data_IF_579671714273
#
_entry.id   IF_579671714273
#
_cell.length_a   1.000
_cell.length_b   1.000
_cell.length_c   1.000
_cell.angle_alpha   90.00
_cell.angle_beta   90.00
_cell.angle_gamma   90.00
#
_symmetry.space_group_name_H-M   'P 1'
#
loop_
_entity.id
_entity.type
_entity.pdbx_description
1 polymer ?
#
# COMPACT_ATOMS: atom_id res chain seq x y z
N UNK A 1 -10.19 41.04 25.98
CA UNK A 1 -11.02 39.32 25.05
C UNK A 1 -10.03 38.94 23.72
N UNK A 2 -8.59 39.77 23.63
CA UNK A 2 -7.43 39.17 22.65
C UNK A 2 -7.16 37.96 22.73
N UNK A 3 -6.35 37.54 24.30
CA UNK A 3 -5.59 36.71 24.47
C UNK A 3 -6.43 35.79 24.70
N UNK A 4 -7.75 35.22 24.64
CA UNK A 4 -8.67 34.05 24.32
C UNK A 4 -8.99 34.02 22.70
N UNK A 5 -8.66 34.46 21.86
CA UNK A 5 -8.63 34.53 20.65
C UNK A 5 -7.53 33.74 19.83
N UNK A 6 -6.40 34.49 20.92
CA UNK A 6 -4.72 34.01 20.48
C UNK A 6 -4.66 32.14 20.81
N UNK A 7 -5.23 32.00 22.06
CA UNK A 7 -5.04 30.42 22.80
C UNK A 7 -5.82 29.94 21.57
N UNK A 8 -6.51 30.27 21.51
CA UNK A 8 -8.01 30.00 20.26
C UNK A 8 -7.04 29.14 18.85
N UNK A 9 -6.27 30.70 18.66
CA UNK A 9 -6.06 29.97 17.44
C UNK A 9 -4.67 28.94 17.36
N UNK A 10 -3.82 29.50 18.21
CA UNK A 10 -2.25 28.67 18.48
C UNK A 10 -3.20 26.92 18.73
N UNK A 11 -3.79 26.87 19.25
CA UNK A 11 -4.48 25.23 19.45
C UNK A 11 -5.03 24.80 18.13
N UNK A 12 -6.06 25.74 17.53
CA UNK A 12 -6.20 25.12 15.99
C UNK A 12 -4.65 24.75 15.27
N UNK A 13 -4.16 25.85 15.34
CA UNK A 13 -2.50 25.70 14.10
C UNK A 13 -2.33 24.21 14.48
N UNK A 14 -1.76 23.80 16.06
CA UNK A 14 -1.45 22.80 16.74
C UNK A 14 -2.18 21.70 16.05
N UNK A 15 -3.21 21.47 16.18
CA UNK A 15 -4.25 20.85 15.72
C UNK A 15 -4.07 20.33 13.95
N UNK A 16 -4.17 21.38 13.40
CA UNK A 16 -4.03 20.91 12.16
C UNK A 16 -2.21 20.76 12.00
N UNK A 17 -1.73 21.06 12.47
CA UNK A 17 -0.33 20.27 12.27
C UNK A 17 0.19 19.08 12.60
N UNK A 18 -0.98 18.80 13.51
CA UNK A 18 -0.91 17.56 13.91
C UNK A 18 -1.75 16.31 12.92
N UNK A 19 -2.74 16.74 12.52
CA UNK A 19 -3.56 16.10 11.56
C UNK A 19 -2.58 16.05 10.47
N UNK A 20 -1.85 17.31 9.55
CA UNK A 20 -1.34 17.24 8.45
C UNK A 20 -0.22 15.88 8.87
N UNK A 21 0.62 15.32 9.68
CA UNK A 21 1.63 14.83 10.27
C UNK A 21 1.25 13.21 9.97
N UNK A 22 -0.09 13.16 10.24
CA UNK A 22 -0.71 11.64 10.15
C UNK A 22 -0.97 10.79 8.82
N UNK A 23 -0.42 12.22 7.53
CA UNK A 23 -0.47 11.32 6.11
C UNK A 23 1.01 10.98 5.59
N UNK A 24 1.55 9.76 5.89
CA UNK A 24 2.41 8.70 5.24
C UNK A 24 2.99 7.48 5.42
N UNK A 25 2.01 6.68 6.24
CA UNK A 25 2.09 5.22 6.76
C UNK A 25 1.77 4.74 5.10
N UNK A 26 2.48 5.00 4.29
CA UNK A 26 2.03 4.13 2.90
C UNK A 26 2.76 2.86 2.80
N UNK A 27 2.52 2.08 3.53
CA UNK A 27 2.92 0.28 3.74
C UNK A 27 2.64 -0.57 2.17
N UNK A 28 3.36 -1.28 1.53
CA UNK A 28 3.42 -2.20 0.93
C UNK A 28 1.98 -3.06 1.94
N UNK A 29 1.16 -3.69 1.28
CA UNK A 29 0.54 -4.97 1.66
C UNK A 29 0.60 -5.96 1.14
N UNK A 30 1.29 -7.31 1.81
CA UNK A 30 1.77 -8.71 1.55
C UNK A 30 0.88 -9.41 1.36
N UNK A 31 0.33 -10.13 0.39
CA UNK A 31 -0.84 -11.58 0.40
C UNK A 31 -0.65 -12.73 0.33
N UNK A 32 -0.41 -13.84 1.11
CA UNK A 32 0.11 -15.09 0.26
C UNK A 32 -0.93 -15.77 1.17
N UNK A 33 -0.82 -17.12 0.86
CA UNK A 33 -1.44 -18.19 1.69
C UNK A 33 -0.67 -18.62 2.99
N UNK A 34 -1.27 -18.60 3.86
CA UNK A 34 -0.32 -19.46 5.23
C UNK A 34 -0.38 -21.03 5.00
N UNK A 35 1.15 -21.76 4.87
CA UNK A 35 1.11 -22.69 4.88
C UNK A 35 0.80 -23.93 5.67
N UNK A 36 0.32 -23.01 6.95
CA UNK A 36 -0.24 -24.02 8.40
C UNK A 36 -1.52 -24.23 8.35
N UNK A 37 -2.43 -23.46 8.29
CA UNK A 37 -3.90 -22.60 8.04
C UNK A 37 -4.27 -22.76 6.68
N UNK A 38 -3.66 -22.76 5.67
CA UNK A 38 -4.27 -22.93 4.43
C UNK A 38 -5.04 -21.54 4.25
N UNK A 39 -5.08 -20.32 4.81
CA UNK A 39 -6.08 -19.42 4.95
C UNK A 39 -4.94 -17.87 4.27
N UNK A 40 -5.67 -17.26 3.49
CA UNK A 40 -5.59 -15.94 3.24
C UNK A 40 -4.91 -15.10 4.30
N UNK A 41 -3.72 -14.69 4.55
CA UNK A 41 -2.77 -13.96 5.28
C UNK A 41 -2.58 -12.42 4.73
N UNK A 42 -2.96 -11.48 5.03
CA UNK A 42 -2.63 -10.05 4.64
C UNK A 42 -1.69 -9.24 6.17
N UNK A 43 -0.84 -8.81 5.51
CA UNK A 43 0.31 -8.16 6.24
C UNK A 43 1.07 -7.03 5.57
N UNK A 44 1.69 -5.77 6.53
CA UNK A 44 2.18 -4.81 6.32
C UNK A 44 3.71 -5.46 6.22
N UNK A 45 4.05 -6.27 7.31
CA UNK A 45 5.20 -7.21 6.82
C UNK A 45 5.24 -7.81 6.24
N UNK A 46 6.81 -8.16 5.06
CA UNK A 46 6.57 -9.02 4.17
C UNK A 46 7.10 -10.29 5.20
N UNK A 47 6.52 -11.64 4.02
CA UNK A 47 6.49 -13.23 5.04
C UNK A 47 8.24 -13.38 4.40
N UNK A 48 9.18 -14.02 5.08
CA UNK A 48 10.80 -14.16 5.75
C UNK A 48 11.08 -14.96 4.01
N UNK A 49 10.01 -15.21 3.32
CA UNK A 49 10.82 -15.84 1.91
C UNK A 49 10.77 -14.74 0.64
N UNK A 50 9.74 -13.50 0.89
CA UNK A 50 9.40 -12.84 -0.23
C UNK A 50 11.19 -11.91 -0.50
N UNK A 51 11.75 -12.15 -2.22
CA UNK A 51 12.79 -12.28 -2.27
C UNK A 51 13.69 -12.69 -1.97
N UNK A 52 13.68 -13.36 -1.53
CA UNK A 52 14.83 -14.41 -0.85
C UNK A 52 15.00 -15.61 -1.71
N UNK A 53 15.38 -15.97 -3.06
CA UNK A 53 15.78 -16.30 -4.27
C UNK A 53 15.78 -17.91 -3.61
N UNK A 54 16.64 -18.33 -2.80
CA UNK A 54 16.62 -19.72 -2.29
C UNK A 54 15.15 -20.64 -1.65
N UNK A 55 14.81 -19.45 -0.68
CA UNK A 55 13.58 -19.86 0.37
C UNK A 55 12.38 -19.68 -1.05
N UNK A 56 12.42 -18.26 -1.60
CA UNK A 56 11.27 -18.28 -2.50
C UNK A 56 10.52 -19.06 -3.17
N UNK A 57 11.69 -20.15 -4.10
CA UNK A 57 10.99 -20.71 -5.07
C UNK A 57 10.66 -22.40 -4.26
N UNK A 58 10.06 -22.44 -3.21
CA UNK A 58 9.71 -23.64 -2.48
C UNK A 58 8.58 -22.81 -1.85
N UNK A 59 8.34 -21.56 -1.26
CA UNK A 59 7.49 -21.06 -0.59
C UNK A 59 5.84 -20.86 -1.19
N UNK A 60 5.22 -20.38 -0.60
CA UNK A 60 3.86 -19.90 -0.86
C UNK A 60 3.91 -18.62 -1.97
N UNK A 61 3.44 -18.56 -2.95
CA UNK A 61 3.23 -17.24 -3.48
C UNK A 61 2.61 -16.41 -3.02
N UNK A 62 3.38 -14.90 -3.09
CA UNK A 62 2.85 -13.73 -1.98
C UNK A 62 2.75 -13.06 -3.77
N UNK A 63 1.70 -12.35 -3.32
CA UNK A 63 1.15 -10.82 -4.23
C UNK A 63 1.07 -9.49 -3.37
N UNK A 64 1.86 -8.54 -3.46
CA UNK A 64 2.11 -7.53 -3.72
C UNK A 64 1.68 -6.48 -3.73
N UNK A 65 0.48 -5.40 -2.46
CA UNK A 65 -0.01 -4.82 -3.28
C UNK A 65 0.31 -2.83 -2.75
N UNK A 66 0.47 -2.80 -3.52
CA UNK A 66 0.82 -0.95 -3.38
C UNK A 66 -0.38 0.30 -3.59
N UNK A 67 -1.02 0.93 -2.86
CA UNK A 67 -2.12 1.64 -3.22
C UNK A 67 -3.57 0.70 -3.57
N UNK A 68 -3.53 -0.62 -3.09
CA UNK A 68 -4.48 -1.39 -3.74
C UNK A 68 -4.05 -1.86 -5.47
N UNK A 69 -3.19 -1.22 -6.38
CA UNK A 69 -2.63 -1.94 -7.33
C UNK A 69 -1.78 -3.07 -6.79
N UNK A 70 -1.56 -3.84 -8.03
CA UNK A 70 -0.99 -4.90 -7.70
C UNK A 70 0.78 -4.60 -8.22
N UNK A 71 1.64 -4.60 -7.47
CA UNK A 71 2.93 -4.33 -7.54
C UNK A 71 3.92 -5.70 -7.93
N UNK A 72 3.02 -6.43 -7.69
CA UNK A 72 4.44 -7.76 -7.44
C UNK A 72 3.86 -8.86 -7.46
N UNK A 73 4.09 -10.04 -8.18
CA UNK A 73 3.55 -11.29 -7.95
C UNK A 73 4.52 -12.68 -8.30
N UNK A 74 5.22 -13.18 -7.26
CA UNK A 74 5.89 -14.00 -6.79
C UNK A 74 5.65 -15.63 -8.04
N UNK A 75 4.25 -15.85 -8.39
CA UNK A 75 4.05 -16.57 -9.84
C UNK A 75 4.31 -16.29 -10.88
N UNK A 76 5.00 -15.03 -10.94
CA UNK A 76 5.37 -14.82 -12.66
C UNK A 76 7.08 -14.73 -12.66
N UNK A 77 7.33 -14.88 -14.15
CA UNK A 77 8.45 -14.54 -14.25
C UNK A 77 9.31 -13.90 -13.92
N UNK A 78 10.27 -13.25 -13.76
CA UNK A 78 11.26 -12.52 -12.55
C UNK A 78 11.11 -10.85 -13.89
N UNK A 79 11.18 -11.00 -15.14
CA UNK A 79 10.60 -10.00 -16.18
C UNK A 79 9.45 -9.42 -15.61
N UNK A 80 8.61 -9.98 -16.13
CA UNK A 80 7.25 -9.47 -15.60
C UNK A 80 6.63 -8.70 -14.34
N UNK A 81 7.38 -8.64 -13.27
CA UNK A 81 7.67 -8.86 -11.95
C UNK A 81 8.69 -7.47 -11.61
N UNK A 82 9.38 -7.16 -12.36
CA UNK A 82 10.56 -6.27 -12.73
C UNK A 82 9.53 -5.18 -13.69
N UNK A 83 9.16 -5.31 -14.31
CA UNK A 83 8.01 -4.85 -15.13
C UNK A 83 6.82 -3.72 -14.63
N UNK A 84 6.33 -4.92 -13.34
CA UNK A 84 5.61 -4.43 -12.47
C UNK A 84 5.46 -3.80 -11.37
N UNK A 85 6.93 -3.87 -10.88
CA UNK A 85 7.17 -3.10 -10.21
C UNK A 85 7.78 -1.69 -10.50
N UNK A 86 8.21 -1.68 -11.99
CA UNK A 86 8.31 0.10 -12.30
C UNK A 86 7.57 0.29 -12.85
N UNK A 87 6.19 0.05 -13.08
CA UNK A 87 4.81 0.41 -13.41
C UNK A 87 3.96 0.93 -12.27
N UNK A 88 4.57 0.25 -11.07
CA UNK A 88 3.65 0.57 -9.93
C UNK A 88 4.30 1.49 -9.46
N UNK A 89 3.11 2.29 -8.61
CA UNK A 89 3.54 3.69 -8.00
C UNK A 89 4.17 3.91 -7.31
N UNK A 90 5.00 3.05 -6.75
CA UNK A 90 6.07 3.05 -5.62
C UNK A 90 7.00 4.39 -5.37
N UNK A 91 6.28 4.85 -4.63
CA UNK A 91 6.82 6.77 -5.22
C UNK A 91 6.64 7.37 -5.59
N UNK A 92 5.26 7.77 -6.32
CA UNK A 92 5.02 8.31 -7.09
C UNK A 92 3.28 8.51 -6.64
N UNK A 93 2.56 9.81 -6.68
CA UNK A 93 0.94 9.93 -6.54
C UNK A 93 0.17 9.22 -7.78
N UNK A 94 -0.45 8.60 -7.22
CA UNK A 94 -1.60 7.84 -8.16
C UNK A 94 -3.05 8.42 -8.34
N UNK A 95 -3.29 8.38 -9.56
CA UNK A 95 -4.76 9.18 -9.63
C UNK A 95 -5.73 7.73 -9.29
N UNK A 96 -6.87 8.86 -8.78
CA UNK A 96 -7.87 7.95 -8.06
C UNK A 96 -8.12 6.16 -9.15
N UNK A 97 -8.55 4.96 -8.13
CA UNK A 97 -8.54 3.98 -8.89
C UNK A 97 -9.57 3.49 -9.38
N UNK A 98 -10.72 4.49 -10.06
CA UNK A 98 -11.94 4.63 -10.52
C UNK A 98 -11.86 5.89 -11.58
N UNK A 99 -11.68 5.32 -12.71
CA UNK A 99 -11.94 6.14 -13.93
C UNK A 99 -13.38 6.43 -13.85
N UNK A 100 -13.87 7.98 -13.70
CA UNK A 100 -15.41 7.92 -14.18
C UNK A 100 -16.03 7.53 -15.23
N UNK A 101 -15.55 7.29 -16.06
CA UNK A 101 -15.89 6.65 -17.42
C UNK A 101 -16.16 5.01 -17.37
N UNK A 102 -15.64 4.54 -16.09
CA UNK A 102 -16.12 3.07 -15.61
C UNK A 102 -17.14 3.19 -15.19
N UNK A 103 -17.80 3.96 -14.43
CA UNK A 103 -19.28 4.01 -13.71
C UNK A 103 -20.04 4.46 -15.14
N UNK A 104 -19.94 4.81 -16.03
CA UNK A 104 -21.12 5.50 -16.77
C UNK A 104 -21.80 4.25 -17.50
N UNK A 105 -20.41 2.81 -18.65
CA UNK A 105 -20.89 1.76 -19.06
C UNK A 105 -21.31 0.90 -18.34
N UNK A 106 -21.98 1.27 -17.08
CA UNK A 106 -22.83 -0.05 -16.64
C UNK A 106 -24.32 0.53 -16.28
N UNK A 107 -24.55 1.12 -17.24
CA UNK A 107 -26.06 1.57 -16.83
C UNK A 107 -26.85 1.72 -18.25
#
# INVERSE_FOLDING_TARGET
MAGVYMKRLLKTILLIGVFAAVSAAQAQVYQWKDPETKTTRLSNSAPPWYRNMQRESRAPRVQVFYYGVLADDTSLAFEVRQAMRSQSPIGRSLPPLVSPASRQARR
#
